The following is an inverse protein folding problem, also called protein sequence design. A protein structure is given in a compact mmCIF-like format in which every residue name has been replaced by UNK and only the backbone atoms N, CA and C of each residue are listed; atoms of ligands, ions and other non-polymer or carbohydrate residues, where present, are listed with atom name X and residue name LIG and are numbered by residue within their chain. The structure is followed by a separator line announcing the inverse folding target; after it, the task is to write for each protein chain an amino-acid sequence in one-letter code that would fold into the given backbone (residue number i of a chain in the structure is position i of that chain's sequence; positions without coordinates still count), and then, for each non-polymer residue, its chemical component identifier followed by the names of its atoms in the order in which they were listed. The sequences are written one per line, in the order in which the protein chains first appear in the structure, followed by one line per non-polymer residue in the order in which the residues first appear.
data_IF_269469343664
#
_entry.id   IF_269469343664
#
_cell.length_a   1.000
_cell.length_b   1.000
_cell.length_c   1.000
_cell.angle_alpha   90.00
_cell.angle_beta   90.00
_cell.angle_gamma   90.00
#
_symmetry.space_group_name_H-M   'P 1'
#
loop_
_entity.id
_entity.type
_entity.pdbx_description
1 polymer ?
#
# COMPACT_ATOMS: atom_id res chain seq x y z
N UNK A 1 14.27 -13.69 15.82
CA UNK A 1 14.30 -12.64 14.43
C UNK A 1 13.34 -11.36 14.55
N UNK A 2 14.15 -10.50 15.30
CA UNK A 2 13.45 -8.93 15.60
C UNK A 2 12.70 -8.45 14.45
N UNK A 3 13.46 -8.91 12.81
CA UNK A 3 12.41 -7.69 12.07
C UNK A 3 11.21 -8.74 11.65
N UNK A 4 11.11 -10.07 11.76
CA UNK A 4 9.12 -10.09 11.89
C UNK A 4 8.68 -10.28 12.90
N UNK A 5 9.06 -9.78 14.25
CA UNK A 5 8.01 -9.30 15.78
C UNK A 5 7.71 -7.80 14.88
N UNK A 6 8.92 -6.98 15.07
CA UNK A 6 8.27 -5.63 14.12
C UNK A 6 7.52 -5.39 13.40
N UNK A 7 7.53 -6.61 12.02
CA UNK A 7 6.48 -6.53 11.03
C UNK A 7 5.36 -7.20 11.66
N UNK A 8 5.24 -8.05 12.40
CA UNK A 8 3.83 -8.09 13.24
C UNK A 8 3.25 -7.35 13.68
N UNK A 9 3.31 -6.23 14.64
CA UNK A 9 3.26 -5.85 15.41
C UNK A 9 3.04 -4.24 14.66
N UNK A 10 4.16 -3.94 13.65
CA UNK A 10 3.10 -2.80 13.11
C UNK A 10 2.56 -3.26 12.70
N UNK A 11 1.64 -4.70 11.87
CA UNK A 11 0.54 -4.65 11.07
C UNK A 11 -0.75 -5.18 12.33
N UNK A 12 -0.22 -5.67 13.24
CA UNK A 12 -1.31 -5.15 14.27
C UNK A 12 -1.60 -4.06 14.67
N UNK A 13 -0.82 -3.02 14.82
CA UNK A 13 -1.23 -1.77 14.69
C UNK A 13 -1.75 -0.38 14.14
N UNK A 14 -1.49 -1.13 12.50
CA UNK A 14 -2.24 -0.58 11.77
C UNK A 14 -3.10 -1.13 11.45
N UNK A 15 -3.58 -2.23 11.56
CA UNK A 15 -4.77 -3.00 11.26
C UNK A 15 -6.01 -2.39 12.23
N UNK A 16 -5.18 -2.11 13.42
CA UNK A 16 -6.23 -1.47 14.70
C UNK A 16 -6.94 -0.38 14.52
N UNK A 17 -6.41 0.46 13.59
CA UNK A 17 -7.02 2.00 13.14
C UNK A 17 -8.02 1.72 12.40
N UNK A 18 -9.41 2.65 12.97
CA UNK A 18 -10.42 2.55 12.29
C UNK A 18 -10.37 2.74 10.89
N UNK A 19 -9.76 3.35 9.96
CA UNK A 19 -9.55 3.66 9.12
C UNK A 19 -8.89 2.63 7.79
N UNK A 20 -8.79 1.79 8.59
CA UNK A 20 -7.60 0.31 7.78
C UNK A 20 -8.69 -0.59 7.29
N UNK A 21 -8.66 -0.95 6.11
CA UNK A 21 -9.77 -2.24 5.96
C UNK A 21 -8.60 -3.43 5.72
N UNK A 22 -7.71 -3.11 5.15
CA UNK A 22 -6.58 -4.24 5.05
C UNK A 22 -5.21 -4.00 5.19
N UNK A 23 -4.16 -4.81 5.60
CA UNK A 23 -3.07 -4.85 5.87
C UNK A 23 -2.26 -6.07 5.10
N UNK A 24 -1.41 -5.52 4.27
CA UNK A 24 -0.60 -6.73 3.36
C UNK A 24 1.46 -6.69 3.33
N UNK A 25 1.87 -7.74 3.52
CA UNK A 25 3.49 -7.52 3.90
C UNK A 25 3.61 -8.53 2.53
N UNK A 26 4.24 -7.52 1.58
CA UNK A 26 5.21 -8.44 0.40
C UNK A 26 6.52 -8.74 0.57
N UNK A 27 7.52 -9.77 0.61
CA UNK A 27 8.63 -9.96 0.36
C UNK A 27 9.41 -9.41 -1.24
N UNK A 28 10.54 -9.38 -1.40
CA UNK A 28 11.03 -8.71 -2.37
C UNK A 28 10.70 -9.86 -4.06
N UNK A 29 10.49 -10.95 -3.83
CA UNK A 29 9.97 -12.00 -4.63
C UNK A 29 8.11 -11.81 -4.95
N UNK A 30 7.56 -11.10 -4.23
CA UNK A 30 6.35 -10.87 -4.28
C UNK A 30 5.35 -12.12 -3.71
N UNK A 31 6.22 -12.24 -2.46
CA UNK A 31 5.12 -13.47 -1.84
C UNK A 31 4.94 -12.77 -0.75
N UNK A 32 4.22 -13.34 -0.55
CA UNK A 32 3.05 -12.38 0.83
C UNK A 32 3.45 -13.14 2.52
N UNK A 33 3.82 -12.06 3.18
CA UNK A 33 5.02 -12.59 4.29
C UNK A 33 3.34 -12.79 5.30
N UNK A 34 2.69 -11.84 5.40
CA UNK A 34 2.18 -11.30 6.36
C UNK A 34 0.34 -10.53 5.65
N UNK A 35 -0.60 -10.88 6.08
CA UNK A 35 -1.70 -10.65 5.83
C UNK A 35 -3.10 -10.51 6.35
N UNK A 36 -3.72 -9.92 6.58
CA UNK A 36 -5.31 -9.65 7.18
C UNK A 36 -6.81 -9.67 6.00
N UNK A 37 -6.02 -10.00 4.57
CA UNK A 37 -7.10 -10.14 3.59
C UNK A 37 -7.45 -11.71 3.59
N UNK A 38 -8.33 -11.82 2.66
CA UNK A 38 -8.40 -13.35 2.07
C UNK A 38 -8.16 -13.81 1.54
N UNK A 39 -7.52 -15.52 0.64
CA UNK A 39 -6.25 -16.06 0.48
C UNK A 39 -6.16 -14.82 -0.89
N UNK A 40 -7.41 -15.26 -1.41
CA UNK A 40 -7.63 -15.05 -3.16
C UNK A 40 -7.75 -13.45 -3.45
N UNK A 41 -7.74 -12.72 -2.53
CA UNK A 41 -6.97 -11.08 -2.46
C UNK A 41 -6.13 -10.73 -1.95
N UNK A 42 -5.21 -12.15 -1.22
CA UNK A 42 -4.14 -11.76 -0.94
C UNK A 42 -2.97 -11.95 -2.04
N UNK A 43 -2.89 -13.15 -2.90
CA UNK A 43 -2.41 -13.16 -3.91
C UNK A 43 -2.98 -12.55 -5.00
N UNK A 44 -3.69 -11.79 -5.42
CA UNK A 44 -3.92 -11.12 -6.14
C UNK A 44 -3.12 -9.84 -6.42
N UNK A 45 -3.63 -9.19 -4.93
CA UNK A 45 -2.87 -8.01 -4.63
C UNK A 45 -1.06 -8.03 -4.85
N UNK A 46 -0.57 -9.28 -3.56
CA UNK A 46 0.74 -9.18 -3.85
C UNK A 46 1.08 -8.94 -5.63
N UNK A 47 1.02 -10.17 -6.33
CA UNK A 47 1.55 -10.30 -7.99
C UNK A 47 1.08 -8.85 -8.19
N UNK A 48 0.41 -7.77 -8.17
CA UNK A 48 -0.26 -6.75 -9.07
C UNK A 48 0.57 -5.47 -8.81
N UNK A 49 0.52 -5.39 -7.12
CA UNK A 49 1.37 -4.80 -6.89
C UNK A 49 2.92 -4.55 -6.81
N UNK A 50 3.42 -5.58 -6.74
CA UNK A 50 4.57 -6.43 -6.80
C UNK A 50 5.24 -5.70 -8.15
N UNK A 51 4.29 -5.73 -9.37
CA UNK A 51 4.45 -5.05 -10.54
C UNK A 51 4.50 -4.32 -10.75
N UNK A 52 3.29 -3.46 -10.14
CA UNK A 52 3.35 -1.75 -10.14
C UNK A 52 4.40 -0.77 -9.37
N UNK A 53 5.00 -1.49 -8.35
CA UNK A 53 5.78 -1.33 -7.49
C UNK A 53 7.13 -1.01 -8.31
N UNK A 54 7.25 -2.32 -9.24
CA UNK A 54 8.51 -2.16 -9.56
C UNK A 54 8.79 -1.14 -11.21
N UNK A 55 7.52 -1.09 -11.48
CA UNK A 55 7.58 0.20 -12.90
C UNK A 55 7.58 1.39 -12.04
N UNK A 56 6.80 1.92 -10.92
CA UNK A 56 7.44 3.01 -10.66
C UNK A 56 8.69 3.18 -9.77
N UNK A 57 9.08 1.96 -9.54
CA UNK A 57 10.40 2.74 -9.28
C UNK A 57 11.30 2.45 -10.37
N UNK A 58 11.02 1.86 -11.58
CA UNK A 58 11.80 1.82 -12.08
C UNK A 58 11.95 3.70 -13.47
N UNK A 59 10.84 3.91 -13.00
CA UNK A 59 10.70 5.71 -13.43
C UNK A 59 10.95 5.87 -12.69
N UNK A 60 11.23 6.28 -11.06
CA UNK A 60 12.50 7.42 -10.46
C UNK A 60 13.52 7.08 -10.86
N UNK A 61 13.92 6.35 -10.89
CA UNK A 61 15.76 6.10 -11.04
C UNK A 61 15.86 6.38 -12.13
N UNK A 62 15.05 6.23 -13.33
CA UNK A 62 15.38 6.48 -14.87
C UNK A 62 15.21 7.88 -14.91
N UNK A 63 14.65 8.40 -13.95
CA UNK A 63 14.60 10.21 -14.22
C UNK A 63 15.47 10.63 -13.11
N UNK A 64 15.85 10.37 -12.68
CA UNK A 64 17.18 10.37 -11.26
C UNK A 64 17.88 9.11 -10.74
N UNK A 65 18.44 8.72 -11.04
CA UNK A 65 19.39 7.93 -10.37
C UNK A 65 19.50 7.38 -9.15
N UNK A 66 19.91 8.84 -8.57
CA UNK A 66 19.99 9.01 -7.09
C UNK A 66 19.19 9.21 -6.48
N UNK A 67 17.88 9.23 -6.63
CA UNK A 67 16.63 8.98 -6.23
C UNK A 67 16.32 7.95 -5.98
N UNK A 68 15.08 7.88 -5.15
CA UNK A 68 14.31 6.10 -4.92
C UNK A 68 13.29 6.41 -4.62
N UNK A 69 11.87 5.37 -4.92
CA UNK A 69 11.05 5.47 -4.55
C UNK A 69 10.76 4.85 -3.22
N UNK A 70 9.60 5.82 -2.23
CA UNK A 70 9.52 5.67 -0.93
C UNK A 70 7.83 5.62 -0.88
N UNK A 71 7.50 5.73 -1.11
CA UNK A 71 6.06 5.29 -0.66
C UNK A 71 4.58 6.47 -2.42
N UNK A 72 3.90 5.20 -3.06
CA UNK A 72 2.43 5.07 -3.68
C UNK A 72 1.64 5.39 -2.92
N UNK A 73 0.57 6.16 -3.69
CA UNK A 73 -1.03 6.16 -3.02
C UNK A 73 -1.44 6.34 -4.33
N UNK A 74 -2.27 5.23 -4.13
CA UNK A 74 -3.12 4.79 -5.69
C UNK A 74 -4.63 4.98 -5.28
N UNK A 75 -4.85 6.08 -5.95
CA UNK A 75 -6.79 6.58 -5.80
C UNK A 75 -7.64 6.06 -6.85
N UNK A 76 -8.76 5.17 -6.68
CA UNK A 76 -9.85 5.03 -7.55
C UNK A 76 -10.45 5.33 -7.25
N UNK A 77 -12.03 5.35 -7.90
CA UNK A 77 -13.14 5.68 -7.73
C UNK A 77 -13.28 5.21 -6.60
N UNK A 78 -13.88 3.59 -6.51
CA UNK A 78 -14.06 3.25 -4.94
C UNK A 78 -13.20 2.62 -4.23
N UNK A 79 -11.59 2.81 -4.51
CA UNK A 79 -10.17 2.13 -3.99
C UNK A 79 -9.48 3.43 -3.57
N UNK A 80 -8.52 3.12 -2.24
CA UNK A 80 -7.33 3.79 -2.44
C UNK A 80 -6.81 2.45 -2.13
N UNK A 81 -5.29 2.56 -2.70
CA UNK A 81 -4.12 1.67 -1.92
C UNK A 81 -2.69 2.60 -1.69
N UNK A 82 -2.20 2.28 0.02
CA UNK A 82 -0.70 3.07 -0.01
C UNK A 82 0.16 1.70 0.34
N UNK A 83 1.19 2.00 -0.45
CA UNK A 83 2.27 1.13 -0.89
C UNK A 83 3.65 2.33 -0.04
N UNK A 84 4.34 1.19 0.73
CA UNK A 84 5.65 1.88 0.79
C UNK A 84 6.26 0.55 0.91
N UNK A 85 7.38 0.72 -0.21
CA UNK A 85 8.38 0.03 -0.79
C UNK A 85 9.33 -0.03 0.40
N UNK A 86 10.21 -1.08 0.98
CA UNK A 86 11.60 -0.54 1.32
C UNK A 86 12.11 -2.14 1.07
N UNK A 87 13.25 -1.91 1.48
CA UNK A 87 14.88 -3.07 1.52
C UNK A 87 13.96 -4.45 1.20
N UNK A 88 13.73 -5.15 2.33
CA UNK A 88 13.44 -6.28 2.23
C UNK A 88 12.03 -6.81 1.97
N UNK A 89 10.79 -5.68 2.42
CA UNK A 89 9.74 -5.89 1.90
C UNK A 89 8.59 -4.86 1.81
N UNK A 90 7.77 -5.01 1.28
CA UNK A 90 7.13 -3.93 0.66
C UNK A 90 5.57 -4.01 2.12
N UNK A 91 4.88 -3.06 2.42
CA UNK A 91 3.71 -2.35 3.34
C UNK A 91 2.98 -2.06 2.08
N UNK A 92 1.58 -2.60 2.26
CA UNK A 92 0.14 -2.56 1.76
C UNK A 92 -0.72 -2.03 2.11
N UNK A 93 -1.21 -0.77 2.51
CA UNK A 93 -2.21 -0.20 3.08
C UNK A 93 -3.86 -0.27 2.44
N UNK A 94 -4.78 -0.69 2.51
CA UNK A 94 -5.66 -0.91 2.09
C UNK A 94 -6.84 0.46 3.58
N UNK A 95 -6.72 1.16 2.90
CA UNK A 95 -8.04 2.07 4.00
C UNK A 95 -9.27 1.84 3.63
N UNK A 96 -9.95 2.20 4.41
CA UNK A 96 -11.55 1.94 4.03
C UNK A 96 -12.14 3.18 3.21
N UNK A 97 -12.67 2.72 2.19
CA UNK A 97 -13.48 3.65 1.30
C UNK A 97 -13.72 4.01 1.30
N UNK A 98 -14.83 4.42 2.69
CA UNK A 98 -16.12 5.38 3.08
C UNK A 98 -15.19 6.67 3.52
N UNK A 99 -14.67 6.33 4.47
CA UNK A 99 -13.98 7.07 4.73
C UNK A 99 -13.17 7.97 3.88
N UNK A 100 -12.51 7.32 3.28
CA UNK A 100 -11.50 8.17 1.81
C UNK A 100 -12.00 8.91 1.27
N UNK A 101 -13.28 8.49 0.85
CA UNK A 101 -14.23 9.17 0.12
C UNK A 101 -14.78 10.36 0.73
N UNK A 102 -15.50 10.06 1.94
CA UNK A 102 -15.50 11.25 2.33
C UNK A 102 -14.60 12.39 2.46
N UNK A 103 -13.28 12.05 3.27
CA UNK A 103 -12.29 12.85 3.13
C UNK A 103 -12.19 13.29 1.78
N UNK A 104 -12.29 13.21 0.45
CA UNK A 104 -11.94 13.43 -0.82
C UNK A 104 -13.02 14.22 -0.99
N UNK A 105 -14.31 14.12 -0.99
CA UNK A 105 -15.83 14.99 -0.72
C UNK A 105 -15.25 16.17 -0.48
N UNK A 106 -14.93 16.11 1.01
CA UNK A 106 -14.92 17.62 1.38
C UNK A 106 -13.68 18.54 0.73
N UNK A 107 -12.33 17.49 0.97
CA UNK A 107 -11.43 18.57 0.06
C UNK A 107 -11.60 18.60 -1.21
N UNK A 108 -11.54 17.76 -2.41
CA UNK A 108 -11.89 17.74 -3.48
C UNK A 108 -13.35 18.57 -3.84
N UNK A 109 -14.33 18.49 -2.91
CA UNK A 109 -15.29 19.06 -3.41
C UNK A 109 -15.60 20.62 -3.64
N UNK A 110 -14.55 21.17 -2.75
CA UNK A 110 -13.94 22.68 -2.44
C UNK A 110 -13.16 23.13 -3.73
N UNK A 111 -12.72 22.08 -4.71
CA UNK A 111 -12.04 22.45 -5.42
C UNK A 111 -12.68 21.88 -7.13
N UNK A 112 -13.67 21.85 -7.38
CA UNK A 112 -14.76 21.41 -8.16
C UNK A 112 -14.08 20.61 -9.08
N UNK A 113 -12.96 19.87 -8.93
CA UNK A 113 -12.05 19.31 -10.27
C UNK A 113 -12.91 17.68 -9.94
N UNK A 114 -12.93 17.21 -11.11
CA UNK A 114 -13.78 16.13 -11.40
C UNK A 114 -12.40 15.14 -11.20
#
# INVERSE_FOLDING_TARGET
MTAVNEVEEAVKRINSHKGVLGVLIINNEGIPIKTTLENAETVQHAALITHFARKARAVVTALDPTNELTFLRVRSKSHETMIAPDKDYTLVVLPNPALVTRATTVVGGGGGMG
#
